data_IF_293496290911
#
_entry.id   IF_293496290911
#
_cell.length_a   1.000
_cell.length_b   1.000
_cell.length_c   1.000
_cell.angle_alpha   90.00
_cell.angle_beta   90.00
_cell.angle_gamma   90.00
#
_symmetry.space_group_name_H-M   'P 1'
#
loop_
_entity.id
_entity.type
_entity.pdbx_description
1 polymer ?
#
# COMPACT_ATOMS: atom_id res chain seq x y z
N UNK A 1 15.14 -50.19 28.07
CA UNK A 1 16.22 -50.35 28.68
C UNK A 1 16.49 -49.45 29.87
N UNK A 2 16.82 -50.19 31.45
CA UNK A 2 17.02 -48.61 31.94
C UNK A 2 18.13 -47.94 31.72
N UNK A 3 19.20 -49.26 31.55
CA UNK A 3 20.56 -47.97 30.85
C UNK A 3 20.76 -47.76 29.28
N UNK A 4 19.85 -47.73 28.67
CA UNK A 4 19.43 -46.61 27.51
C UNK A 4 18.91 -45.06 27.38
N UNK A 5 18.90 -44.52 28.39
CA UNK A 5 18.60 -43.39 28.47
C UNK A 5 19.75 -43.06 29.75
N UNK A 6 19.93 -41.70 29.92
CA UNK A 6 20.64 -40.96 30.77
C UNK A 6 19.48 -39.41 30.86
N UNK A 7 19.15 -38.83 32.16
CA UNK A 7 18.41 -38.04 32.42
C UNK A 7 19.16 -37.60 33.36
N UNK A 8 19.64 -36.39 33.78
CA UNK A 8 19.78 -35.04 35.05
C UNK A 8 18.29 -34.83 35.88
N UNK A 9 18.48 -35.23 36.86
CA UNK A 9 17.83 -34.42 38.12
C UNK A 9 18.77 -33.49 38.96
N UNK A 10 17.97 -32.49 39.54
CA UNK A 10 18.85 -31.61 40.23
C UNK A 10 18.22 -31.23 41.75
N UNK A 11 18.73 -31.05 42.85
CA UNK A 11 18.65 -32.06 43.99
C UNK A 11 18.82 -30.15 45.25
N UNK A 12 18.43 -30.12 45.88
CA UNK A 12 18.67 -28.88 46.88
C UNK A 12 18.72 -27.65 46.01
N UNK A 13 18.29 -27.94 45.19
CA UNK A 13 18.26 -26.48 44.21
C UNK A 13 17.56 -25.09 44.76
N UNK A 14 18.15 -24.13 45.46
CA UNK A 14 17.46 -23.02 46.27
C UNK A 14 16.62 -21.76 44.94
N UNK A 15 15.57 -21.10 45.31
CA UNK A 15 14.84 -20.63 44.53
C UNK A 15 15.31 -19.27 43.50
N UNK A 16 16.10 -18.75 44.47
CA UNK A 16 16.61 -17.57 43.87
C UNK A 16 17.89 -17.99 42.80
N UNK A 17 17.80 -18.97 42.52
CA UNK A 17 18.77 -20.02 41.20
C UNK A 17 17.78 -20.69 40.21
N UNK A 18 18.05 -19.84 38.42
CA UNK A 18 17.63 -20.18 37.89
C UNK A 18 18.59 -21.30 36.85
N UNK A 19 17.78 -22.61 36.63
CA UNK A 19 18.78 -23.63 36.14
C UNK A 19 17.94 -23.89 34.67
N UNK A 20 19.09 -23.68 33.37
CA UNK A 20 18.60 -24.03 31.96
C UNK A 20 19.95 -25.28 31.42
N UNK A 21 18.89 -26.40 31.03
CA UNK A 21 19.68 -27.21 30.50
C UNK A 21 19.40 -27.41 29.22
N UNK A 22 20.83 -27.77 28.30
CA UNK A 22 20.99 -28.20 26.99
C UNK A 22 21.39 -29.49 26.47
N UNK A 23 20.93 -30.39 26.28
CA UNK A 23 21.36 -32.09 25.95
C UNK A 23 22.16 -31.99 24.52
N UNK A 24 23.05 -32.29 24.68
CA UNK A 24 23.90 -33.01 22.93
C UNK A 24 24.08 -34.42 23.35
N UNK A 25 23.40 -35.50 22.74
CA UNK A 25 23.22 -36.68 22.02
C UNK A 25 24.07 -37.04 21.25
N UNK A 26 23.98 -38.30 21.01
CA UNK A 26 25.12 -39.40 19.82
C UNK A 26 25.10 -38.70 18.78
N UNK A 27 23.96 -37.90 18.29
CA UNK A 27 24.00 -37.41 17.23
C UNK A 27 24.65 -35.50 17.05
N UNK A 28 25.45 -35.20 18.00
CA UNK A 28 26.04 -34.12 18.22
C UNK A 28 25.28 -32.97 17.73
N UNK A 29 23.65 -32.83 18.13
CA UNK A 29 23.41 -31.86 17.83
C UNK A 29 22.61 -31.70 19.46
N UNK A 30 22.44 -30.13 19.13
CA UNK A 30 22.37 -29.51 20.61
C UNK A 30 20.54 -29.17 20.46
N UNK A 31 20.04 -29.69 21.88
CA UNK A 31 18.77 -29.75 22.30
C UNK A 31 18.45 -28.36 23.54
N UNK A 32 18.37 -27.58 23.72
CA UNK A 32 18.07 -26.56 23.98
C UNK A 32 16.99 -26.85 25.05
N UNK A 33 16.55 -26.76 26.31
CA UNK A 33 15.62 -27.30 27.41
C UNK A 33 15.18 -28.46 27.72
N UNK A 34 16.42 -29.39 26.86
CA UNK A 34 16.57 -30.81 27.39
C UNK A 34 17.55 -31.41 28.05
N UNK A 35 17.18 -32.00 28.91
CA UNK A 35 17.61 -32.70 30.22
C UNK A 35 18.22 -33.89 30.31
N UNK A 36 17.88 -35.12 29.36
CA UNK A 36 17.62 -36.47 28.84
C UNK A 36 17.66 -36.22 27.45
N UNK A 37 18.41 -37.96 27.31
CA UNK A 37 19.22 -38.09 25.97
C UNK A 37 18.68 -39.94 25.98
N UNK A 38 17.94 -40.17 25.18
CA UNK A 38 17.27 -41.88 24.42
C UNK A 38 18.40 -42.30 24.50
N UNK A 39 17.94 -43.68 23.36
CA UNK A 39 18.56 -44.84 22.66
C UNK A 39 20.13 -44.94 22.71
N UNK A 40 20.81 -44.99 24.32
CA UNK A 40 21.99 -45.07 24.29
C UNK A 40 22.36 -46.56 24.13
N UNK A 41 23.57 -47.01 24.10
CA UNK A 41 24.25 -47.74 24.23
C UNK A 41 25.29 -47.71 25.61
N UNK A 42 25.59 -48.93 26.01
CA UNK A 42 26.86 -48.92 26.73
C UNK A 42 28.23 -48.74 26.48
N UNK A 43 29.03 -47.80 26.84
CA UNK A 43 29.97 -47.07 26.27
C UNK A 43 29.65 -45.91 25.82
N UNK A 44 28.52 -45.41 25.13
CA UNK A 44 28.39 -44.25 24.62
C UNK A 44 28.02 -43.18 25.86
N UNK A 45 28.77 -41.82 25.26
CA UNK A 45 29.19 -40.42 26.01
C UNK A 45 28.14 -39.33 25.67
N UNK A 46 27.19 -38.72 26.35
CA UNK A 46 26.46 -37.33 25.95
C UNK A 46 27.19 -36.40 27.05
N UNK A 47 26.48 -35.21 26.18
CA UNK A 47 26.87 -34.07 27.20
C UNK A 47 26.10 -33.19 27.56
N UNK A 48 26.28 -32.31 28.60
CA UNK A 48 25.07 -31.25 29.06
C UNK A 48 25.37 -30.04 29.25
N UNK A 49 25.00 -28.76 28.95
CA UNK A 49 25.34 -27.51 29.38
C UNK A 49 24.23 -27.34 30.02
N UNK A 50 24.75 -26.72 31.12
CA UNK A 50 24.00 -26.40 32.39
C UNK A 50 24.31 -24.46 32.66
N UNK A 51 23.56 -23.94 32.12
CA UNK A 51 23.04 -22.46 32.43
C UNK A 51 22.87 -22.30 33.94
N UNK A 52 23.54 -21.36 35.16
CA UNK A 52 23.30 -21.31 36.00
C UNK A 52 23.41 -19.62 36.66
N UNK A 53 21.51 -19.17 36.56
CA UNK A 53 21.40 -17.78 36.67
C UNK A 53 20.77 -17.53 38.03
N UNK A 54 21.80 -16.56 39.10
CA UNK A 54 20.59 -15.96 39.91
C UNK A 54 19.89 -14.87 39.48
N UNK A 55 18.66 -15.10 40.47
CA UNK A 55 17.57 -14.25 40.46
C UNK A 55 17.58 -12.96 41.53
N UNK A 56 18.17 -12.98 42.60
CA UNK A 56 18.19 -12.51 43.72
C UNK A 56 19.55 -12.23 44.14
N UNK A 57 19.80 -10.93 44.74
CA UNK A 57 20.96 -11.27 46.10
C UNK A 57 20.45 -11.84 47.35
N UNK A 58 20.63 -12.80 47.88
CA UNK A 58 20.56 -13.40 49.50
C UNK A 58 21.37 -12.44 50.14
N UNK A 59 21.17 -12.56 51.40
CA UNK A 59 22.09 -11.65 52.74
C UNK A 59 23.59 -12.32 52.59
N UNK A 60 24.12 -11.13 53.28
CA UNK A 60 25.45 -11.80 54.01
C UNK A 60 25.98 -12.96 54.10
N UNK A 61 26.35 -13.85 53.67
CA UNK A 61 27.14 -15.81 53.71
C UNK A 61 26.18 -16.53 53.62
N UNK A 62 24.88 -15.88 52.76
CA UNK A 62 24.62 -17.44 52.17
C UNK A 62 25.32 -17.48 50.86
N UNK A 63 25.73 -19.16 50.89
CA UNK A 63 26.37 -20.09 50.63
C UNK A 63 24.94 -21.08 50.03
N UNK A 64 25.03 -21.51 49.16
CA UNK A 64 24.20 -22.48 48.55
C UNK A 64 25.01 -23.31 47.89
N UNK A 65 24.45 -25.05 48.04
CA UNK A 65 25.02 -25.70 47.36
C UNK A 65 23.80 -26.60 46.91
N UNK A 66 24.14 -26.76 45.35
CA UNK A 66 22.95 -27.33 45.11
C UNK A 66 24.01 -28.78 44.24
N UNK A 67 22.80 -29.91 43.69
CA UNK A 67 23.64 -31.42 43.83
C UNK A 67 22.57 -31.33 42.24
N UNK A 68 23.47 -32.02 41.14
CA UNK A 68 23.28 -32.22 39.36
C UNK A 68 23.79 -33.87 39.29
N UNK A 69 22.75 -34.95 39.21
CA UNK A 69 22.97 -36.44 39.27
C UNK A 69 22.35 -36.82 38.04
N UNK A 70 22.87 -37.81 37.25
CA UNK A 70 21.94 -38.50 36.24
C UNK A 70 21.18 -39.69 37.21
N UNK A 71 19.98 -39.94 37.30
CA UNK A 71 18.79 -40.71 37.73
C UNK A 71 19.51 -42.07 37.59
N UNK A 72 19.27 -42.55 39.04
CA UNK A 72 19.68 -43.92 38.61
C UNK A 72 21.42 -44.15 38.54
N UNK A 73 22.38 -43.65 38.98
CA UNK A 73 23.65 -43.27 39.33
C UNK A 73 24.26 -42.83 40.37
N UNK A 74 25.53 -43.35 41.36
CA UNK A 74 25.79 -42.99 42.01
C UNK A 74 26.52 -41.83 42.55
N UNK A 75 27.36 -41.40 40.87
CA UNK A 75 28.57 -40.23 41.25
C UNK A 75 27.21 -38.79 41.08
N UNK A 76 27.91 -37.49 41.56
CA UNK A 76 27.11 -36.55 41.40
C UNK A 76 28.16 -35.65 41.15
N UNK A 77 27.41 -34.20 40.62
CA UNK A 77 28.22 -33.10 40.76
C UNK A 77 27.53 -32.16 41.79
N UNK A 78 28.04 -31.36 42.72
CA UNK A 78 28.05 -30.45 43.74
C UNK A 78 28.46 -29.14 43.01
N UNK A 79 27.44 -28.21 42.93
CA UNK A 79 27.88 -27.12 42.47
C UNK A 79 27.91 -25.87 43.95
N UNK A 80 28.64 -25.28 44.34
CA UNK A 80 28.74 -24.49 45.52
C UNK A 80 28.37 -23.01 44.68
N UNK A 81 27.98 -22.43 45.23
CA UNK A 81 27.15 -20.74 44.58
C UNK A 81 27.22 -20.21 45.84
N UNK A 82 28.22 -19.06 45.20
CA UNK A 82 28.52 -17.79 46.19
C UNK A 82 28.16 -16.38 46.00
N UNK A 83 27.67 -15.77 46.61
CA UNK A 83 27.20 -14.81 46.06
C UNK A 83 28.03 -13.40 46.32
N UNK A 84 28.38 -12.16 45.69
CA UNK A 84 29.08 -11.06 45.70
C UNK A 84 28.39 -9.85 45.53
N UNK A 85 27.31 -9.84 46.26
CA UNK A 85 26.56 -8.47 46.25
C UNK A 85 26.80 -7.06 46.54
N UNK A 86 28.30 -7.13 47.71
CA UNK A 86 28.59 -6.01 47.97
C UNK A 86 29.74 -5.82 47.40
N UNK A 87 30.09 -4.22 47.05
CA UNK A 87 31.06 -3.47 47.12
C UNK A 87 32.01 -3.23 47.89
N UNK A 88 33.51 -3.89 47.45
CA UNK A 88 34.86 -4.02 48.63
C UNK A 88 34.91 -2.77 48.85
N UNK A 89 34.00 -1.70 48.62
CA UNK A 89 34.43 -0.13 49.42
C UNK A 89 33.50 0.07 50.89
N UNK A 90 31.93 -0.77 50.91
CA UNK A 90 31.91 -0.80 52.12
C UNK A 90 32.25 -1.38 53.39
N UNK A 91 33.29 -2.36 53.10
CA UNK A 91 34.47 -2.57 54.06
C UNK A 91 35.07 -1.68 55.03
N UNK A 92 34.70 -0.67 53.87
CA UNK A 92 36.03 1.33 54.41
C UNK A 92 34.68 2.04 54.71
N UNK A 93 33.64 1.44 55.25
CA UNK A 93 32.69 2.57 55.86
C UNK A 93 33.16 3.69 57.05
N UNK A 94 33.12 4.91 57.21
CA UNK A 94 33.65 5.91 58.25
C UNK A 94 32.54 6.09 58.66
N UNK A 95 32.12 5.46 59.90
CA UNK A 95 30.57 6.15 60.86
C UNK A 95 31.07 7.49 61.15
N UNK A 96 30.75 9.09 61.50
CA UNK A 96 30.50 9.85 61.35
C UNK A 96 31.44 10.92 60.93
N UNK A 97 31.75 10.55 59.48
CA UNK A 97 33.07 10.58 59.12
C UNK A 97 32.93 12.14 58.73
N UNK A 98 34.55 13.24 58.83
CA UNK A 98 34.61 14.48 58.15
C UNK A 98 34.47 15.05 57.01
N UNK A 99 34.73 13.94 56.56
CA UNK A 99 34.14 14.11 54.84
C UNK A 99 32.44 14.24 54.91
N UNK A 100 31.88 13.89 55.43
CA UNK A 100 30.39 14.09 55.54
C UNK A 100 30.02 15.05 56.94
N UNK A 101 30.80 16.10 57.02
CA UNK A 101 30.64 17.14 58.22
C UNK A 101 30.45 16.34 59.89
N UNK A 102 30.45 14.93 59.61
CA UNK A 102 30.70 14.61 61.33
C UNK A 102 28.92 14.00 61.54
N UNK A 103 28.05 14.36 60.64
CA UNK A 103 26.76 13.85 60.91
C UNK A 103 26.28 12.65 59.39
N UNK A 104 27.18 12.03 59.46
CA UNK A 104 26.80 10.45 58.91
C UNK A 104 27.73 9.41 58.33
N UNK A 105 27.29 8.30 57.96
CA UNK A 105 28.97 7.39 57.69
C UNK A 105 28.94 7.61 55.82
N UNK A 106 30.63 7.49 56.24
CA UNK A 106 31.29 7.74 54.50
C UNK A 106 31.31 6.25 53.74
N UNK A 107 30.60 5.89 52.95
CA UNK A 107 30.88 4.61 52.20
C UNK A 107 30.94 4.86 50.94
N UNK A 108 31.95 4.71 49.92
CA UNK A 108 31.81 4.10 48.96
C UNK A 108 32.02 5.56 47.73
N UNK A 109 32.52 6.36 48.72
CA UNK A 109 32.15 7.87 47.96
C UNK A 109 31.49 8.21 48.45
N UNK A 110 30.24 8.20 49.09
CA UNK A 110 28.97 8.95 49.28
C UNK A 110 28.75 9.17 50.38
N UNK A 111 27.72 10.35 50.95
CA UNK A 111 27.75 9.99 53.00
C UNK A 111 26.32 9.78 52.93
N UNK A 112 26.05 8.87 54.17
CA UNK A 112 24.88 8.24 54.00
C UNK A 112 24.37 8.70 55.77
N UNK A 113 23.62 10.07 55.59
CA UNK A 113 23.40 11.39 56.60
C UNK A 113 22.91 10.72 58.12
N UNK A 114 23.30 11.06 58.99
CA UNK A 114 22.33 10.65 60.54
C UNK A 114 20.76 11.40 59.65
N UNK A 115 20.00 10.95 61.04
CA UNK A 115 18.35 11.44 60.85
C UNK A 115 18.30 12.65 61.21
N UNK A 116 17.75 13.59 60.38
CA UNK A 116 17.47 15.17 60.52
C UNK A 116 19.19 15.99 59.68
N UNK A 117 19.62 15.25 59.15
CA UNK A 117 20.41 15.76 58.14
C UNK A 117 20.73 15.52 56.97
N UNK A 118 21.09 16.21 55.50
CA UNK A 118 20.47 16.62 54.21
C UNK A 118 21.98 17.32 53.82
N UNK A 119 22.03 16.83 52.61
CA UNK A 119 23.20 17.25 51.46
C UNK A 119 24.26 16.02 51.48
N UNK A 120 24.69 16.51 50.05
CA UNK A 120 26.21 15.38 49.79
C UNK A 120 26.91 15.19 51.14
N UNK A 121 26.92 16.41 51.80
CA UNK A 121 28.21 15.99 52.75
C UNK A 121 27.61 16.16 53.92
N UNK A 122 26.06 16.06 54.24
CA UNK A 122 25.47 16.16 55.49
C UNK A 122 25.63 17.30 56.70
N UNK A 123 25.67 18.52 55.13
CA UNK A 123 26.11 19.95 55.91
C UNK A 123 24.89 20.47 56.67
N UNK A 124 23.58 20.42 55.82
CA UNK A 124 22.42 21.15 56.24
C UNK A 124 21.67 19.92 57.14
N UNK A 125 21.23 20.98 58.13
CA UNK A 125 19.95 20.47 59.46
C UNK A 125 18.58 20.37 58.33
N UNK A 126 17.89 19.83 58.46
CA UNK A 126 16.46 19.63 58.20
C UNK A 126 15.61 20.70 58.59
N UNK A 127 15.18 21.62 57.55
CA UNK A 127 14.60 22.88 58.03
C UNK A 127 14.90 24.15 58.08
N UNK A 128 16.58 24.07 58.18
CA UNK A 128 17.17 25.40 58.29
C UNK A 128 17.30 25.98 56.61
N UNK A 129 16.20 27.09 56.59
CA UNK A 129 16.01 28.02 55.42
C UNK A 129 16.99 29.19 55.87
N UNK A 130 18.30 28.99 55.07
CA UNK A 130 19.22 29.96 54.59
C UNK A 130 19.08 30.79 53.42
N UNK A 131 18.85 31.74 53.14
CA UNK A 131 19.06 32.52 51.47
C UNK A 131 20.62 32.19 50.80
N UNK A 132 21.38 31.77 51.52
CA UNK A 132 22.76 31.42 50.97
C UNK A 132 23.01 30.05 50.28
N UNK A 133 21.73 29.11 50.62
CA UNK A 133 21.72 28.17 50.00
C UNK A 133 20.81 27.90 48.99
N UNK A 134 19.86 28.66 48.45
CA UNK A 134 19.13 28.48 47.21
C UNK A 134 20.16 28.92 46.14
N UNK A 135 20.98 29.61 46.09
CA UNK A 135 21.88 30.43 44.88
C UNK A 135 22.66 29.00 43.93
N UNK A 136 22.64 27.84 44.65
CA UNK A 136 23.61 26.79 44.23
C UNK A 136 22.17 25.69 43.77
N UNK A 137 21.08 26.09 43.87
CA UNK A 137 20.06 25.46 43.20
C UNK A 137 19.62 26.22 41.63
N UNK A 138 20.48 26.92 40.95
CA UNK A 138 19.59 27.74 39.95
C UNK A 138 21.33 27.12 39.04
N UNK A 139 20.36 27.22 37.86
CA UNK A 139 21.60 26.95 36.43
C UNK A 139 22.37 28.19 36.03
N UNK A 140 21.96 29.50 36.23
CA UNK A 140 22.29 30.79 35.96
C UNK A 140 21.49 32.17 36.65
N UNK A 141 21.98 33.08 36.71
CA UNK A 141 21.40 34.10 37.36
C UNK A 141 20.36 34.32 36.25
N UNK A 142 19.03 34.92 36.96
CA UNK A 142 17.99 35.10 36.48
C UNK A 142 17.54 33.77 35.77
N UNK A 143 17.49 32.34 36.01
CA UNK A 143 16.90 31.35 35.67
C UNK A 143 16.12 31.05 37.32
N UNK A 144 14.93 30.20 37.29
CA UNK A 144 14.22 29.39 38.08
C UNK A 144 15.23 28.68 38.97
N UNK A 145 14.80 28.39 40.36
CA UNK A 145 15.42 27.42 41.44
C UNK A 145 15.14 26.49 40.32
N UNK A 146 16.07 25.25 40.18
CA UNK A 146 15.20 23.87 40.14
C UNK A 146 14.89 23.87 38.81
N UNK A 147 14.80 24.82 37.70
CA UNK A 147 14.45 24.57 36.82
C UNK A 147 12.41 25.51 36.69
N UNK A 148 11.95 25.45 38.06
CA UNK A 148 10.68 25.38 38.67
C UNK A 148 10.29 23.85 38.35
N UNK A 149 10.88 22.82 38.32
CA UNK A 149 10.64 21.83 38.24
C UNK A 149 10.52 20.75 39.70
N UNK A 150 11.39 21.35 40.82
CA UNK A 150 11.87 21.14 42.05
C UNK A 150 11.55 22.18 43.13
N UNK A 151 11.92 21.27 44.09
CA UNK A 151 12.31 22.06 45.36
C UNK A 151 13.55 22.03 45.55
N UNK A 152 14.17 23.14 46.24
CA UNK A 152 15.81 23.65 46.42
C UNK A 152 15.67 23.12 48.14
N UNK A 153 16.67 21.88 48.16
CA UNK A 153 16.90 21.75 49.58
C UNK A 153 18.10 21.43 49.59
N UNK A 154 18.65 21.94 50.89
CA UNK A 154 20.06 21.84 50.84
C UNK A 154 21.01 22.07 49.76
N UNK A 155 20.75 23.03 48.94
CA UNK A 155 21.79 23.36 48.02
C UNK A 155 21.58 21.95 46.75
N UNK A 156 20.40 21.30 46.86
CA UNK A 156 20.11 20.07 45.73
C UNK A 156 18.58 20.35 45.17
N UNK A 157 18.59 20.51 43.82
CA UNK A 157 17.33 19.96 43.43
C UNK A 157 16.76 18.61 43.88
N UNK A 158 15.32 18.59 44.33
CA UNK A 158 14.45 17.91 44.29
C UNK A 158 13.63 17.76 43.24
N UNK A 159 13.61 16.79 42.41
CA UNK A 159 12.49 16.77 41.42
C UNK A 159 11.17 16.87 41.97
N UNK A 160 10.20 17.15 41.31
CA UNK A 160 8.71 16.63 41.25
C UNK A 160 8.74 15.54 40.31
N UNK A 161 7.65 14.66 40.67
CA UNK A 161 6.89 13.56 40.47
C UNK A 161 5.81 13.89 39.49
N UNK A 162 6.10 13.24 38.13
CA UNK A 162 5.68 13.49 36.87
C UNK A 162 4.52 11.86 36.51
N UNK A 163 3.19 12.22 36.11
CA UNK A 163 2.27 10.92 35.39
C UNK A 163 3.32 10.55 34.19
N UNK A 164 3.76 11.38 33.34
CA UNK A 164 4.69 11.13 32.12
C UNK A 164 5.98 10.99 31.83
N UNK A 165 6.74 10.32 33.46
CA UNK A 165 7.77 10.39 33.58
C UNK A 165 8.64 10.94 34.46
N UNK A 166 10.27 10.83 34.25
CA UNK A 166 11.04 11.20 35.15
C UNK A 166 11.37 12.74 34.99
N UNK A 167 11.80 13.57 35.64
CA UNK A 167 12.15 14.67 35.83
C UNK A 167 13.48 14.46 36.29
N UNK A 168 14.97 14.72 35.90
CA UNK A 168 16.28 14.74 36.72
C UNK A 168 16.88 16.25 36.15
N UNK A 169 18.09 15.45 36.90
CA UNK A 169 19.26 16.66 36.58
C UNK A 169 19.48 17.24 37.92
N UNK A 170 21.23 17.63 37.66
CA UNK A 170 21.25 18.75 39.01
C UNK A 170 20.11 20.03 39.45
N UNK A 171 19.45 20.27 38.42
CA UNK A 171 18.64 21.55 38.32
C UNK A 171 17.46 21.26 38.23
N UNK A 172 16.88 20.12 37.84
CA UNK A 172 15.93 19.40 37.36
C UNK A 172 15.43 19.78 35.96
N UNK A 173 16.67 20.16 35.09
CA UNK A 173 16.49 21.17 34.26
C UNK A 173 16.29 19.94 32.82
N UNK A 174 16.50 17.93 33.16
CA UNK A 174 16.40 16.97 31.90
C UNK A 174 14.85 16.85 32.30
N UNK A 175 14.10 15.85 31.42
CA UNK A 175 12.98 14.38 31.90
C UNK A 175 12.55 14.01 30.21
N UNK A 176 12.90 12.48 30.52
CA UNK A 176 12.61 11.23 29.63
C UNK A 176 11.46 11.39 28.83
N UNK A 177 10.63 12.77 28.35
CA UNK A 177 8.97 12.56 28.08
C UNK A 177 8.92 14.13 26.81
N UNK A 178 9.62 14.53 26.84
CA UNK A 178 9.82 15.99 25.93
C UNK A 178 10.60 15.49 24.67
N UNK A 179 10.88 14.79 24.04
CA UNK A 179 11.33 14.25 23.24
C UNK A 179 10.30 14.52 22.23
N UNK A 180 10.84 14.69 20.71
CA UNK A 180 10.17 14.97 19.40
C UNK A 180 9.68 13.26 19.51
N UNK A 181 7.79 13.30 18.76
CA UNK A 181 7.15 12.45 18.38
C UNK A 181 7.25 11.77 17.36
N UNK A 182 7.02 11.22 16.86
CA UNK A 182 6.40 10.79 15.06
C UNK A 182 5.64 9.74 15.20
N UNK A 183 3.96 9.95 14.51
CA UNK A 183 2.58 9.75 14.54
C UNK A 183 2.85 9.07 15.99
N UNK A 184 2.52 9.98 17.06
CA UNK A 184 2.51 10.11 18.56
C UNK A 184 3.14 9.30 19.30
N UNK A 185 4.15 8.92 18.70
CA UNK A 185 5.28 7.83 19.42
C UNK A 185 6.60 8.94 19.84
N UNK A 186 7.02 8.66 21.24
CA UNK A 186 8.25 9.60 21.37
C UNK A 186 9.22 8.53 20.83
N UNK A 187 10.32 9.46 20.08
CA UNK A 187 11.38 8.64 19.32
C UNK A 187 11.03 7.71 18.37
N UNK A 188 9.78 7.53 17.63
CA UNK A 188 9.35 6.22 17.32
C UNK A 188 9.44 5.47 17.96
N UNK A 189 9.56 5.15 19.01
CA UNK A 189 9.66 3.47 19.45
C UNK A 189 10.33 3.07 19.51
N UNK A 190 11.69 4.32 18.65
CA UNK A 190 13.26 3.29 18.33
C UNK A 190 14.27 3.96 18.73
N UNK A 191 14.12 5.08 20.15
CA UNK A 191 15.20 5.84 21.47
C UNK A 191 14.92 5.53 22.20
N UNK A 192 15.69 6.12 23.17
CA UNK A 192 15.22 6.65 24.20
C UNK A 192 15.34 7.89 24.43
N UNK A 193 14.40 8.56 25.25
CA UNK A 193 14.60 10.05 25.02
C UNK A 193 15.68 10.75 26.40
N UNK A 194 16.64 11.50 26.24
CA UNK A 194 17.33 11.67 26.83
C UNK A 194 17.38 13.33 27.35
N UNK A 195 16.88 14.07 28.09
CA UNK A 195 16.91 15.62 28.09
C UNK A 195 17.01 16.70 26.91
N UNK A 196 15.44 15.65 26.20
CA UNK A 196 14.66 16.36 25.22
C UNK A 196 15.35 16.06 24.07
N UNK A 197 16.53 15.26 23.54
CA UNK A 197 17.22 14.37 22.22
C UNK A 197 17.00 13.18 22.90
N UNK A 198 16.67 12.67 21.13
CA UNK A 198 16.38 11.06 20.92
C UNK A 198 17.48 10.10 20.95
N UNK A 199 18.05 9.58 22.05
CA UNK A 199 19.18 8.40 21.35
C UNK A 199 18.57 7.14 21.12
N UNK A 200 18.75 7.11 19.60
CA UNK A 200 18.07 5.83 18.83
C UNK A 200 18.98 4.98 18.97
N UNK A 201 18.22 3.82 19.01
CA UNK A 201 18.91 2.26 19.16
C UNK A 201 19.17 2.03 17.81
N UNK A 202 20.05 0.81 17.92
CA UNK A 202 21.02 0.34 16.36
C UNK A 202 20.20 0.31 15.25
N UNK A 203 20.60 0.75 14.45
CA UNK A 203 19.69 0.58 13.17
C UNK A 203 18.99 1.33 13.07
N UNK A 204 19.13 2.46 13.81
CA UNK A 204 17.79 4.15 13.33
C UNK A 204 18.43 5.28 13.68
N UNK A 205 18.19 5.98 13.02
CA UNK A 205 19.06 7.24 12.96
C UNK A 205 18.00 8.84 12.71
N UNK A 206 18.37 9.78 13.04
CA UNK A 206 17.25 11.02 12.48
C UNK A 206 16.66 11.25 13.99
N UNK A 207 16.56 13.01 14.17
CA UNK A 207 16.03 13.78 15.29
C UNK A 207 15.18 12.77 16.11
N UNK A 208 14.39 12.04 15.82
CA UNK A 208 13.17 11.44 16.39
C UNK A 208 13.45 9.54 16.49
N UNK A 209 14.30 9.24 15.60
CA UNK A 209 14.92 8.12 15.17
C UNK A 209 13.51 7.01 14.76
N UNK A 210 12.89 7.94 13.02
CA UNK A 210 11.94 7.33 12.38
C UNK A 210 12.82 6.68 11.30
N UNK A 211 13.85 6.96 11.44
CA UNK A 211 14.95 6.72 9.58
C UNK A 211 15.65 4.93 9.85
N UNK A 212 15.04 3.84 9.51
CA UNK A 212 15.61 2.84 9.74
C UNK A 212 17.13 3.17 8.89
N UNK A 213 18.29 2.34 9.35
CA UNK A 213 19.21 2.24 8.59
C UNK A 213 19.36 0.78 7.98
N UNK A 214 18.42 0.19 8.36
CA UNK A 214 18.14 -1.01 7.19
C UNK A 214 17.73 -1.31 5.62
N UNK A 215 18.59 -1.70 4.88
CA UNK A 215 18.23 -1.36 3.48
C UNK A 215 17.99 -2.43 2.98
N UNK A 216 17.25 -3.77 3.47
CA UNK A 216 17.20 -4.69 2.83
C UNK A 216 16.06 -4.73 1.84
N UNK A 217 15.08 -4.17 2.76
CA UNK A 217 13.49 -4.02 2.29
C UNK A 217 13.76 -3.29 0.44
N UNK A 218 14.86 -2.12 0.49
CA UNK A 218 14.82 -2.07 -1.03
C UNK A 218 15.87 -2.71 -2.05
N UNK A 219 16.22 -3.54 -1.43
CA UNK A 219 16.81 -4.88 -2.48
C UNK A 219 15.43 -5.38 -3.19
N UNK A 220 15.20 -5.04 -4.63
CA UNK A 220 14.70 -5.76 -5.61
C UNK A 220 14.83 -7.08 -5.88
N UNK A 221 13.89 -8.20 -6.17
CA UNK A 221 14.15 -9.94 -6.89
C UNK A 221 15.64 -9.59 -8.12
N UNK A 222 15.85 -8.56 -8.57
CA UNK A 222 17.32 -8.82 -9.55
C UNK A 222 18.25 -8.64 -8.65
N UNK A 223 18.14 -8.52 -7.11
CA UNK A 223 19.50 -7.72 -6.37
C UNK A 223 19.91 -6.32 -6.50
N UNK A 224 19.21 -5.40 -7.52
CA UNK A 224 19.70 -4.36 -7.35
C UNK A 224 18.88 -3.39 -6.88
N UNK A 225 19.22 -2.06 -6.03
CA UNK A 225 18.54 -1.49 -5.11
C UNK A 225 17.74 -0.39 -5.29
N UNK A 226 16.20 -0.44 -5.47
CA UNK A 226 15.24 -0.02 -6.02
C UNK A 226 15.29 -0.43 -7.28
N UNK A 227 15.96 -1.04 -7.59
CA UNK A 227 15.69 -1.86 -9.21
C UNK A 227 15.97 -0.68 -10.28
N UNK A 228 16.98 0.32 -9.70
CA UNK A 228 18.08 0.86 -10.45
C UNK A 228 17.47 1.83 -10.88
N UNK A 229 16.31 2.05 -10.41
CA UNK A 229 15.27 3.35 -10.55
C UNK A 229 15.17 4.70 -9.95
N UNK A 230 15.27 4.16 -8.34
CA UNK A 230 15.31 5.40 -7.36
C UNK A 230 16.39 4.95 -6.22
N UNK A 231 16.16 5.77 -5.36
CA UNK A 231 16.90 5.70 -3.92
C UNK A 231 16.25 5.58 -2.67
N UNK A 232 17.17 4.13 -2.28
CA UNK A 232 16.44 3.91 -0.90
C UNK A 232 16.45 5.01 0.06
N UNK A 233 15.83 5.69 0.69
CA UNK A 233 15.50 6.32 2.29
C UNK A 233 14.73 5.71 2.98
N UNK A 234 15.06 5.38 4.60
CA UNK A 234 15.01 5.37 5.25
C UNK A 234 14.29 3.63 5.58
N UNK A 235 15.13 3.06 4.72
CA UNK A 235 14.32 1.50 4.24
C UNK A 235 13.08 0.96 3.30
N UNK A 236 13.25 2.65 2.30
CA UNK A 236 12.01 2.46 1.71
C UNK A 236 12.58 3.23 -0.06
N UNK A 237 12.19 2.85 -1.33
CA UNK A 237 12.25 3.10 -2.17
C UNK A 237 11.81 4.62 -2.96
N UNK A 238 12.87 5.51 -3.00
CA UNK A 238 12.35 6.77 -3.12
C UNK A 238 12.19 7.04 -4.95
N UNK A 239 11.29 6.52 -6.12
CA UNK A 239 11.73 6.39 -7.48
C UNK A 239 11.93 8.23 -8.05
N UNK A 240 13.30 7.38 -8.46
CA UNK A 240 13.78 8.92 -9.32
C UNK A 240 13.04 9.07 -11.01
N UNK A 241 12.78 7.71 -11.37
CA UNK A 241 12.53 7.79 -12.84
C UNK A 241 10.95 7.93 -13.08
N UNK A 242 10.60 8.87 -13.84
CA UNK A 242 9.20 9.54 -13.97
C UNK A 242 8.56 8.00 -14.46
N UNK A 243 7.51 7.61 -13.43
CA UNK A 243 6.41 6.70 -14.15
C UNK A 243 6.86 5.31 -13.69
N UNK A 244 8.22 5.11 -12.87
CA UNK A 244 8.35 4.39 -11.95
C UNK A 244 7.62 4.50 -10.49
N UNK A 245 6.96 2.81 -10.10
CA UNK A 245 6.63 2.69 -8.95
C UNK A 245 6.85 1.21 -8.65
N UNK A 246 6.09 0.72 -7.39
CA UNK A 246 6.07 0.16 -6.63
C UNK A 246 7.10 0.14 -5.58
N UNK A 247 6.92 -0.83 -4.37
CA UNK A 247 8.01 -1.20 -3.32
C UNK A 247 9.36 -0.77 -3.33
N UNK A 248 10.00 -1.32 -4.37
CA UNK A 248 11.25 -1.30 -5.23
C UNK A 248 11.16 -0.41 -6.34
N UNK A 249 10.43 0.01 -7.10
CA UNK A 249 11.15 0.57 -8.04
C UNK A 249 10.53 -0.13 -9.51
N UNK A 250 10.31 -1.18 -9.33
CA UNK A 250 10.45 -2.36 -10.15
C UNK A 250 8.93 -2.39 -11.66
N UNK A 251 7.93 -1.28 -11.43
CA UNK A 251 6.47 -0.95 -12.24
C UNK A 251 7.17 -0.06 -13.07
N UNK A 252 7.28 0.25 -14.44
CA UNK A 252 7.13 0.88 -15.03
C UNK A 252 6.73 1.33 -16.33
N UNK A 253 5.49 1.47 -16.57
CA UNK A 253 5.16 1.32 -18.00
C UNK A 253 5.43 2.49 -18.59
N UNK A 254 5.75 3.60 -18.55
CA UNK A 254 6.52 4.44 -19.51
C UNK A 254 7.79 4.10 -19.54
N UNK A 255 8.66 3.34 -19.03
CA UNK A 255 10.09 3.23 -19.33
C UNK A 255 10.08 2.85 -20.84
N UNK A 256 11.13 2.75 -21.20
CA UNK A 256 11.56 2.67 -22.66
C UNK A 256 12.30 0.95 -23.00
N UNK A 257 11.06 0.32 -23.58
CA UNK A 257 11.69 -1.23 -23.27
C UNK A 257 10.51 -2.08 -23.19
N UNK A 258 9.61 -2.03 -22.38
CA UNK A 258 8.01 -3.35 -22.44
C UNK A 258 7.52 -3.57 -23.14
N UNK A 259 7.32 -2.14 -24.01
CA UNK A 259 6.45 -2.46 -25.40
C UNK A 259 7.30 -2.94 -26.06
N UNK A 260 8.72 -2.96 -26.05
CA UNK A 260 9.39 -3.58 -27.26
C UNK A 260 10.06 -4.83 -27.17
N UNK A 261 10.19 -5.01 -25.93
CA UNK A 261 10.46 -6.68 -25.45
C UNK A 261 9.28 -7.50 -25.62
N UNK A 262 8.36 -7.13 -24.88
CA UNK A 262 6.44 -7.88 -26.00
C UNK A 262 6.51 -7.95 -26.80
N UNK A 263 6.62 -6.77 -27.93
CA UNK A 263 6.55 -6.58 -28.99
C UNK A 263 7.39 -8.11 -30.11
N UNK A 264 8.57 -8.31 -29.50
CA UNK A 264 9.88 -9.03 -30.07
C UNK A 264 9.27 -10.71 -29.57
N UNK A 265 8.00 -10.96 -28.80
CA UNK A 265 7.29 -12.01 -28.46
C UNK A 265 6.08 -12.15 -28.79
N UNK A 266 5.47 -10.95 -29.40
CA UNK A 266 4.60 -11.18 -30.46
C UNK A 266 4.82 -10.83 -31.96
N UNK A 267 5.99 -10.67 -32.35
CA UNK A 267 6.68 -10.61 -33.72
C UNK A 267 6.64 -12.31 -34.11
N UNK A 268 7.61 -12.92 -32.83
CA UNK A 268 8.24 -14.40 -33.14
C UNK A 268 6.88 -15.41 -32.94
N UNK A 269 6.17 -15.11 -31.74
CA UNK A 269 5.05 -16.36 -31.52
C UNK A 269 3.64 -16.08 -32.89
N UNK A 270 3.68 -15.51 -33.39
CA UNK A 270 2.48 -15.05 -34.08
C UNK A 270 3.06 -15.16 -35.72
N UNK A 271 4.01 -14.31 -35.82
CA UNK A 271 4.19 -13.94 -37.13
C UNK A 271 5.78 -14.77 -37.72
N UNK A 272 6.46 -15.34 -36.40
CA UNK A 272 7.54 -16.25 -37.35
C UNK A 272 8.81 -15.24 -37.23
N UNK A 273 8.75 -14.33 -37.21
CA UNK A 273 9.51 -13.49 -37.16
C UNK A 273 10.45 -12.04 -36.46
N UNK A 274 11.16 -11.47 -36.46
CA UNK A 274 11.79 -9.95 -35.84
C UNK A 274 13.20 -10.63 -35.21
N UNK A 275 13.03 -10.41 -33.94
CA UNK A 275 14.95 -10.08 -33.55
C UNK A 275 14.54 -11.41 -33.16
N UNK A 276 13.62 -12.54 -32.49
CA UNK A 276 13.74 -13.59 -31.52
C UNK A 276 13.36 -14.72 -32.67
N UNK A 277 13.31 -14.30 -34.07
CA UNK A 277 12.64 -15.76 -35.30
C UNK A 277 13.34 -17.09 -35.00
N UNK A 278 14.35 -17.08 -34.06
CA UNK A 278 14.97 -19.01 -33.60
C UNK A 278 13.97 -19.05 -32.40
N UNK A 279 13.11 -20.40 -32.76
CA UNK A 279 12.12 -21.15 -32.23
C UNK A 279 12.52 -21.13 -30.74
N UNK A 280 13.92 -21.46 -30.33
CA UNK A 280 14.14 -22.16 -29.30
C UNK A 280 14.48 -21.00 -28.42
N UNK A 281 15.32 -20.08 -28.83
CA UNK A 281 14.84 -18.61 -28.25
C UNK A 281 13.78 -18.02 -27.96
N UNK A 282 13.04 -17.84 -28.43
CA UNK A 282 11.56 -17.34 -28.39
C UNK A 282 10.47 -18.27 -27.58
N UNK A 283 10.53 -19.67 -27.72
CA UNK A 283 10.26 -20.88 -26.61
C UNK A 283 10.58 -20.26 -24.69
N UNK A 284 11.93 -19.85 -25.22
CA UNK A 284 12.41 -19.80 -23.43
C UNK A 284 12.19 -18.21 -23.06
N UNK A 285 12.39 -17.18 -23.74
CA UNK A 285 11.94 -16.05 -23.16
C UNK A 285 10.33 -15.50 -23.12
N UNK A 286 9.51 -15.90 -24.16
CA UNK A 286 8.17 -15.43 -24.33
C UNK A 286 7.60 -16.48 -23.26
N UNK A 287 7.62 -17.56 -22.61
CA UNK A 287 7.16 -18.08 -22.11
C UNK A 287 5.83 -17.97 -21.31
N UNK A 288 5.99 -17.14 -20.06
CA UNK A 288 5.47 -16.47 -19.45
C UNK A 288 4.13 -15.53 -20.11
N UNK A 289 3.87 -15.21 -21.74
CA UNK A 289 3.46 -14.43 -22.85
C UNK A 289 2.24 -14.90 -22.91
N UNK A 290 1.33 -14.62 -23.10
CA UNK A 290 -0.63 -15.46 -22.86
C UNK A 290 -1.03 -14.15 -24.44
N UNK A 291 -0.89 -14.79 -25.28
CA UNK A 291 -1.24 -13.99 -26.56
C UNK A 291 -2.17 -14.62 -26.98
N UNK A 292 -3.55 -13.40 -27.65
CA UNK A 292 -4.86 -13.33 -27.84
C UNK A 292 -5.15 -12.21 -29.18
N UNK A 293 -5.56 -12.72 -29.57
CA UNK A 293 -5.71 -12.38 -31.09
C UNK A 293 -7.17 -11.83 -31.24
N UNK A 294 -7.18 -10.78 -31.23
CA UNK A 294 -8.91 -10.00 -31.44
C UNK A 294 -8.84 -8.89 -32.62
N UNK A 295 -10.13 -9.02 -33.00
CA UNK A 295 -10.35 -7.78 -34.47
C UNK A 295 -10.80 -6.50 -34.09
N UNK A 296 -11.44 -5.99 -32.63
CA UNK A 296 -11.33 -4.57 -32.27
C UNK A 296 -10.89 -4.97 -30.68
N UNK A 297 -9.67 -4.22 -30.40
CA UNK A 297 -9.09 -3.96 -29.11
C UNK A 297 -9.71 -3.02 -27.96
N UNK A 298 -10.48 -3.35 -27.10
CA UNK A 298 -11.17 -2.90 -26.02
C UNK A 298 -9.99 -2.08 -24.68
N UNK A 299 -10.21 -0.37 -24.91
CA UNK A 299 -9.25 0.59 -24.24
C UNK A 299 -9.68 1.13 -22.94
N UNK A 300 -11.31 0.09 -22.51
CA UNK A 300 -11.61 0.99 -21.58
C UNK A 300 -10.84 -0.03 -20.19
N UNK A 301 -10.11 -0.78 -20.30
CA UNK A 301 -9.62 -1.40 -19.16
C UNK A 301 -7.94 -0.35 -18.59
N UNK A 302 -8.08 0.56 -17.33
CA UNK A 302 -7.25 1.13 -16.65
C UNK A 302 -6.54 0.64 -16.64
N UNK A 303 -5.87 -0.68 -16.36
CA UNK A 303 -5.49 -1.74 -15.87
C UNK A 303 -4.41 -2.10 -16.92
N UNK A 304 -4.75 -2.07 -18.36
CA UNK A 304 -3.97 -2.59 -19.24
C UNK A 304 -3.42 -1.49 -20.07
N UNK A 305 -2.09 -1.33 -20.58
CA UNK A 305 -1.11 -0.71 -21.62
C UNK A 305 -1.13 -0.71 -23.14
N UNK A 306 -1.64 0.18 -23.64
CA UNK A 306 -1.67 -0.21 -24.71
C UNK A 306 -0.59 0.86 -25.58
N UNK A 307 0.14 -0.35 -26.08
CA UNK A 307 1.17 0.32 -26.89
C UNK A 307 0.78 -0.25 -29.03
N UNK A 308 1.77 0.33 -29.39
CA UNK A 308 1.15 0.26 -30.93
C UNK A 308 2.39 0.96 -31.69
N UNK A 309 3.10 0.28 -32.56
CA UNK A 309 4.29 0.28 -33.35
C UNK A 309 4.25 -0.19 -34.96
N UNK A 310 4.58 0.73 -35.84
CA UNK A 310 4.30 0.54 -37.17
C UNK A 310 4.80 -0.30 -37.53
N UNK A 311 4.15 -1.08 -38.77
CA UNK A 311 4.32 -2.45 -40.09
C UNK A 311 3.79 -1.89 -41.30
N UNK A 312 4.88 -1.75 -42.28
CA UNK A 312 4.22 -1.62 -43.72
C UNK A 312 3.06 -0.69 -44.04
N UNK A 313 3.66 0.87 -43.39
CA UNK A 313 2.36 2.10 -43.57
C UNK A 313 1.36 1.54 -42.79
N UNK A 314 1.14 1.02 -42.23
CA UNK A 314 0.09 0.70 -40.95
C UNK A 314 0.28 0.63 -39.71
N UNK A 315 -0.85 0.64 -38.64
CA UNK A 315 0.03 0.54 -37.01
C UNK A 315 -1.33 -0.47 -36.53
N UNK A 316 -0.02 -1.23 -36.20
CA UNK A 316 -0.21 -2.62 -35.08
C UNK A 316 -0.17 -1.87 -33.83
N UNK A 317 -1.49 -2.20 -32.60
CA UNK A 317 -1.77 -1.77 -31.89
C UNK A 317 -2.06 -3.47 -30.69
N UNK A 318 -1.71 -3.38 -29.74
CA UNK A 318 -1.55 -4.18 -28.89
C UNK A 318 -2.02 -3.59 -27.32
N UNK A 319 -2.86 -4.52 -26.48
CA UNK A 319 -2.49 -4.00 -25.32
C UNK A 319 -1.73 -5.48 -24.43
N UNK A 320 -1.26 -4.86 -23.13
CA UNK A 320 -0.78 -6.01 -22.25
C UNK A 320 -1.07 -5.81 -20.84
N UNK A 321 -1.48 -6.60 -20.00
CA UNK A 321 -1.94 -6.63 -19.17
C UNK A 321 -1.37 -7.83 -17.77
N UNK A 322 -0.67 -7.28 -16.76
CA UNK A 322 -0.46 -8.13 -16.32
C UNK A 322 -1.30 -9.08 -14.81
N UNK A 323 -0.86 -10.53 -15.03
CA UNK A 323 -2.14 -11.03 -13.82
C UNK A 323 -1.12 -11.25 -12.50
N UNK A 324 -2.05 -11.23 -11.40
CA UNK A 324 -1.72 -11.55 -10.11
C UNK A 324 -0.29 -12.74 -9.52
N UNK A 325 -1.01 -13.71 -11.38
CA UNK A 325 0.19 -14.99 -11.36
C UNK A 325 1.74 -14.66 -11.89
N UNK A 326 2.06 -13.64 -12.52
CA UNK A 326 3.36 -13.29 -12.46
C UNK A 326 3.51 -13.32 -13.93
N UNK A 327 2.02 -13.60 -14.89
CA UNK A 327 2.13 -14.01 -16.54
C UNK A 327 1.97 -12.47 -16.83
N UNK A 328 1.85 -12.03 -18.40
CA UNK A 328 1.13 -10.68 -18.98
C UNK A 328 0.29 -11.65 -20.08
N UNK A 329 -0.60 -10.92 -20.01
CA UNK A 329 -1.78 -11.28 -21.30
C UNK A 329 -0.97 -10.24 -21.81
N UNK A 330 -1.01 -10.50 -23.20
CA UNK A 330 -1.24 -9.72 -24.32
C UNK A 330 -2.45 -9.71 -25.11
N UNK A 331 -3.21 -8.91 -25.77
CA UNK A 331 -4.21 -9.12 -26.67
C UNK A 331 -3.76 -8.35 -27.45
N UNK A 332 -3.60 -8.68 -28.79
CA UNK A 332 -3.07 -8.57 -30.30
C UNK A 332 -4.37 -8.13 -31.56
N UNK A 333 -3.99 -6.82 -31.94
CA UNK A 333 -5.20 -7.09 -33.19
C UNK A 333 -4.72 -7.73 -34.14
N UNK A 334 -5.92 -8.00 -34.64
CA UNK A 334 -5.48 -9.55 -35.56
C UNK A 334 -5.41 -8.80 -37.28
N UNK A 335 -5.70 -7.67 -37.11
CA UNK A 335 -5.23 -6.87 -39.05
C UNK A 335 -4.89 -5.69 -37.96
N UNK A 336 -3.60 -5.20 -38.88
CA UNK A 336 -3.01 -3.72 -38.59
C UNK A 336 -4.04 -2.87 -38.92
N UNK A 337 -4.67 -1.61 -38.09
CA UNK A 337 -5.09 -0.59 -38.18
C UNK A 337 -4.45 0.83 -39.70
N UNK A 338 -4.95 0.32 -40.56
CA UNK A 338 -4.79 1.07 -42.33
C UNK A 338 -5.49 2.24 -42.25
N UNK A 339 -4.98 3.40 -42.70
CA UNK A 339 -5.81 4.13 -43.09
C UNK A 339 -6.35 4.25 -44.92
N UNK A 340 -7.84 3.85 -44.33
CA UNK A 340 -8.20 3.29 -45.92
C UNK A 340 -8.69 4.52 -46.39
N UNK A 341 -8.10 5.17 -47.67
CA UNK A 341 -8.79 6.48 -48.34
C UNK A 341 -10.52 6.04 -48.50
N UNK A 342 -11.27 7.30 -48.43
CA UNK A 342 -12.46 6.98 -48.75
C UNK A 342 -12.72 7.22 -50.18
N UNK A 343 -13.34 6.42 -50.39
CA UNK A 343 -13.18 5.62 -51.96
C UNK A 343 -14.01 7.29 -52.52
N UNK A 344 -13.41 7.01 -53.67
CA UNK A 344 -13.78 8.00 -54.68
C UNK A 344 -15.51 8.46 -54.99
N UNK A 345 -16.23 7.02 -55.09
CA UNK A 345 -17.61 6.88 -55.24
C UNK A 345 -18.39 7.17 -54.16
N UNK A 346 -18.06 7.47 -53.04
CA UNK A 346 -19.12 7.92 -51.71
C UNK A 346 -18.67 9.29 -51.49
N UNK A 347 -17.45 9.85 -51.88
CA UNK A 347 -17.63 11.55 -52.69
C UNK A 347 -18.92 11.95 -53.16
N UNK A 348 -18.60 11.31 -54.13
CA UNK A 348 -18.92 11.57 -55.65
C UNK A 348 -20.46 11.32 -55.39
N UNK A 349 -21.05 10.47 -54.84
CA UNK A 349 -22.27 10.17 -54.59
C UNK A 349 -22.63 10.81 -53.08
N UNK A 350 -22.34 11.13 -52.17
CA UNK A 350 -22.90 12.34 -51.17
C UNK A 350 -23.30 13.96 -51.67
N UNK A 351 -21.88 14.54 -52.23
CA UNK A 351 -22.30 15.33 -53.55
C UNK A 351 -23.61 16.19 -54.31
N UNK A 352 -23.45 14.34 -55.26
CA UNK A 352 -24.88 14.37 -56.19
C UNK A 352 -25.78 14.54 -55.43
N UNK A 353 -26.05 13.52 -54.26
CA UNK A 353 -26.92 13.38 -53.56
C UNK A 353 -27.66 15.13 -52.58
N UNK A 354 -26.59 15.95 -52.22
CA UNK A 354 -27.01 17.17 -51.70
C UNK A 354 -27.37 18.49 -52.70
N UNK A 355 -26.73 18.21 -53.41
CA UNK A 355 -27.15 19.43 -55.07
C UNK A 355 -28.77 18.56 -55.09
N UNK A 356 -29.23 17.61 -55.46
CA UNK A 356 -30.52 17.25 -55.80
C UNK A 356 -31.29 17.38 -54.58
N UNK A 357 -31.03 16.90 -53.26
CA UNK A 357 -31.64 17.59 -52.48
C UNK A 357 -32.20 18.82 -52.00
N UNK A 358 -31.04 19.78 -52.36
CA UNK A 358 -31.07 21.52 -52.21
C UNK A 358 -31.96 21.62 -53.28
N UNK A 359 -31.96 21.16 -54.66
CA UNK A 359 -32.67 21.04 -55.85
C UNK A 359 -34.53 21.33 -55.42
N UNK A 360 -34.58 19.85 -54.81
CA UNK A 360 -35.52 19.54 -54.54
C UNK A 360 -36.56 20.42 -53.47
N UNK A 361 -35.84 20.82 -52.69
CA UNK A 361 -36.28 21.82 -51.07
C UNK A 361 -36.36 23.45 -52.25
N UNK A 362 -35.69 24.03 -52.97
CA UNK A 362 -35.85 24.74 -53.57
C UNK A 362 -37.28 24.58 -54.24
N UNK A 363 -36.93 24.06 -55.04
CA UNK A 363 -38.33 23.40 -55.97
C UNK A 363 -39.54 23.77 -54.87
N UNK A 364 -39.77 22.91 -53.97
CA UNK A 364 -40.75 22.89 -53.00
C UNK A 364 -41.02 23.88 -52.28
N UNK A 365 -40.22 25.01 -52.08
CA UNK A 365 -40.00 26.10 -51.45
C UNK A 365 -40.72 27.30 -52.35
N UNK A 366 -40.67 27.08 -53.62
CA UNK A 366 -41.37 27.90 -54.87
C UNK A 366 -42.33 27.55 -55.12
N UNK A 367 -42.90 26.20 -55.30
CA UNK A 367 -44.20 25.59 -55.47
C UNK A 367 -45.23 25.88 -54.63
N UNK A 368 -44.28 25.83 -53.24
CA UNK A 368 -45.26 26.47 -51.75
C UNK A 368 -45.57 28.53 -51.94
N UNK A 369 -44.49 28.73 -52.64
CA UNK A 369 -44.83 30.79 -52.61
C UNK A 369 -45.68 30.70 -53.23
N UNK A 370 -45.45 30.13 -54.90
CA UNK A 370 -46.38 30.19 -56.04
C UNK A 370 -47.75 29.67 -55.92
N UNK A 371 -48.25 28.64 -54.72
CA UNK A 371 -49.46 27.89 -54.44
C UNK A 371 -50.09 28.86 -53.24
N UNK A 372 -49.66 29.76 -52.62
CA UNK A 372 -49.67 31.05 -51.54
C UNK A 372 -50.15 31.84 -52.32
N UNK A 373 -49.69 32.62 -53.34
CA UNK A 373 -49.41 33.77 -53.62
C UNK A 373 -51.17 33.71 -55.01
N UNK A 374 -51.37 32.30 -55.64
CA UNK A 374 -52.50 31.98 -56.36
C UNK A 374 -53.67 31.51 -55.64
N UNK A 375 -53.79 31.23 -54.53
CA UNK A 375 -54.69 30.85 -53.82
C UNK A 375 -55.26 32.77 -53.17
N UNK A 376 -54.42 33.45 -52.39
CA UNK A 376 -54.64 34.20 -52.07
C UNK A 376 -54.94 35.44 -53.59
N UNK A 377 -54.78 35.49 -54.81
CA UNK A 377 -55.03 35.65 -55.44
C UNK A 377 -56.68 35.51 -56.37
N UNK A 378 -56.54 33.69 -55.94
CA UNK A 378 -58.45 33.39 -56.26
C UNK A 378 -58.98 33.55 -55.12
N UNK A 379 -58.99 33.46 -54.36
CA UNK A 379 -59.67 34.34 -53.29
C UNK A 379 -59.98 35.76 -53.41
N UNK A 380 -59.07 36.45 -53.87
CA UNK A 380 -59.10 37.60 -54.23
C UNK A 380 -60.35 37.91 -55.36
N UNK A 381 -59.97 37.01 -56.39
CA UNK A 381 -61.28 37.19 -58.22
C UNK A 381 -62.61 36.32 -57.26
N UNK A 382 -62.73 35.59 -56.60
CA UNK A 382 -63.77 35.07 -55.65
C UNK A 382 -64.71 36.12 -55.20
N UNK A 383 -63.78 36.82 -54.09
CA UNK A 383 -64.54 38.18 -53.33
C UNK A 383 -65.28 38.80 -54.48
N UNK A 384 -65.02 39.21 -55.67
CA UNK A 384 -65.35 40.16 -56.55
C UNK A 384 -66.68 39.30 -57.94
N UNK A 385 -66.16 38.12 -58.07
CA UNK A 385 -67.40 37.56 -58.46
C UNK A 385 -68.70 37.70 -57.40
N UNK A 386 -68.66 37.11 -56.38
CA UNK A 386 -69.36 37.30 -55.12
C UNK A 386 -69.97 38.72 -55.39
N UNK A 387 -69.40 39.21 -55.11
CA UNK A 387 -70.28 40.66 -55.35
C UNK A 387 -70.90 41.21 -56.79
N UNK A 388 -70.90 40.46 -57.73
CA UNK A 388 -71.20 40.44 -59.05
C UNK A 388 -72.41 39.97 -59.25
N UNK A 389 -72.62 38.81 -59.09
CA UNK A 389 -74.11 38.38 -59.06
C UNK A 389 -75.61 38.73 -58.53
N UNK A 390 -75.91 39.34 -59.00
CA UNK A 390 -77.52 39.80 -59.23
C UNK A 390 -78.55 38.98 -59.62
N UNK A 391 -79.96 39.01 -58.54
CA UNK A 391 -80.55 38.09 -58.84
C UNK A 391 -81.57 38.39 -59.57
N UNK A 392 -82.09 36.55 -60.77
CA UNK A 392 -82.88 36.56 -61.85
C UNK A 392 -84.10 35.96 -60.89
N UNK A 393 -84.83 37.06 -60.77
CA UNK A 393 -86.45 36.40 -60.38
C UNK A 393 -86.87 36.14 -61.68
N UNK A 394 -87.70 35.15 -62.17
CA UNK A 394 -87.92 34.95 -63.68
C UNK A 394 -90.05 34.79 -63.18
N UNK A 395 -90.35 35.63 -64.06
CA UNK A 395 -91.84 35.62 -64.34
C UNK A 395 -92.77 34.25 -64.36
N UNK A 396 -94.32 34.30 -63.33
CA UNK A 396 -94.61 33.04 -63.18
C UNK A 396 -96.08 32.75 -64.07
N UNK A 397 -95.68 33.44 -65.25
CA UNK A 397 -97.28 32.79 -66.09
C UNK A 397 -96.39 31.76 -67.53
N UNK A 398 -95.07 31.66 -67.50
CA UNK A 398 -94.73 31.02 -68.66
C UNK A 398 -94.58 29.47 -68.71
N UNK A 399 -95.57 28.68 -69.44
CA UNK A 399 -95.53 27.34 -69.52
C UNK A 399 -94.97 27.05 -71.10
N UNK A 400 -94.02 26.23 -71.69
CA UNK A 400 -93.60 25.60 -72.85
C UNK A 400 -94.16 24.41 -73.04
N UNK A 401 -94.59 24.09 -74.74
CA UNK A 401 -95.46 23.41 -75.54
C UNK A 401 -94.85 21.79 -75.04
N UNK A 402 -95.39 21.07 -75.42
CA UNK A 402 -94.73 19.25 -75.16
C UNK A 402 -95.38 18.76 -76.53
N UNK A 403 -94.07 18.08 -77.37
CA UNK A 403 -94.33 17.71 -78.56
C UNK A 403 -94.17 16.04 -78.71
N UNK A 404 -95.17 14.88 -78.30
CA UNK A 404 -95.26 13.79 -78.07
C UNK A 404 -95.28 13.16 -79.73
N UNK A 405 -94.87 11.91 -79.99
CA UNK A 405 -95.66 10.54 -79.96
C UNK A 405 -95.05 9.34 -79.83
N UNK A 406 -95.30 8.64 -79.13
CA UNK A 406 -94.86 7.20 -79.13
C UNK A 406 -95.89 6.13 -80.32
N UNK A 407 -95.14 5.32 -80.82
CA UNK A 407 -95.65 4.21 -81.45
C UNK A 407 -95.25 3.04 -81.08
N UNK A 408 -95.93 1.73 -81.07
CA UNK A 408 -95.31 0.23 -80.40
C UNK A 408 -95.90 -0.71 -81.21
N UNK A 409 -95.52 -1.68 -81.82
CA UNK A 409 -95.68 -2.84 -82.07
C UNK A 409 -95.09 -3.96 -82.05
N UNK A 410 -95.77 -4.76 -81.37
CA UNK A 410 -94.81 -6.37 -80.85
C UNK A 410 -95.41 -7.06 -81.91
N UNK A 411 -94.38 -7.92 -82.94
CA UNK A 411 -94.91 -9.63 -83.46
C UNK A 411 -94.09 -10.28 -83.00
N UNK A 412 -94.59 -11.43 -82.92
CA UNK A 412 -93.57 -12.77 -82.44
C UNK A 412 -92.48 -13.85 -83.40
N UNK A 413 -92.10 -14.69 -82.84
CA UNK A 413 -90.63 -15.70 -83.09
C UNK A 413 -91.16 -16.35 -84.13
N UNK A 414 -90.93 -16.92 -85.14
CA UNK A 414 -90.26 -18.01 -86.10
C UNK A 414 -89.30 -18.14 -86.78
N UNK A 415 -89.22 -19.16 -86.92
CA UNK A 415 -87.78 -20.15 -87.71
C UNK A 415 -87.25 -20.26 -89.24
N UNK A 416 -86.42 -19.95 -89.13
CA UNK A 416 -86.03 -21.39 -90.34
C UNK A 416 -84.18 -20.72 -90.77
N UNK A 417 -83.58 -22.21 -90.62
CA UNK A 417 -82.56 -22.35 -91.07
C UNK A 417 -82.49 -22.84 -92.68
N UNK A 418 -81.08 -22.87 -93.43
CA UNK A 418 -80.77 -23.84 -94.37
C UNK A 418 -79.36 -23.05 -95.09
N UNK A 419 -78.52 -23.70 -95.31
CA UNK A 419 -77.50 -23.17 -96.32
C UNK A 419 -77.70 -25.14 -97.25
N UNK A 420 -77.54 -24.92 -98.28
CA UNK A 420 -76.86 -25.69 -99.35
C UNK A 420 -77.75 -26.86 -99.90
N UNK A 421 -77.54 -27.78 -101.23
CA UNK A 421 -77.81 -28.41 -102.18
C UNK A 421 -78.45 -27.77 -103.53
N UNK A 422 -77.68 -27.94 -104.96
CA UNK A 422 -76.79 -28.95 -105.72
C UNK A 422 -77.95 -29.45 -106.59
N UNK A 423 -77.65 -29.27 -107.59
CA UNK A 423 -78.51 -29.56 -109.17
C UNK A 423 -80.22 -29.58 -109.28
#
# INVERSE_FOLDING_TARGET
SIRSKVELTVWDSPEDIGLTFTATCQDGLSYPGLRKCGDLKIGDTVSFEVAVEARSCPAEDASHTFTIKPAGFRDTLEVAVTYNCLCGCTGHAAPASGKCSGNGTYACGLCECDPGYLGARCECEEGASGDMHQAMCREAEGKPLCSGRGECSCNQCLCYESEFGNIYGPFCECDDFSCARYKGVLCSGHGECHCGECKCHTGYIGDNCNCSTDMDSCVSSDGQMCSGRGACVCGKCQCTEPGAFGETCEKCPTCPGVCSTKRDCIECKLFNSGRLADNQTCQKHCKDEIITTVDVLETDDPNAILCAYPVNNCVMKFTYLELASGKSNLTVLKEPACSSAPSAVTIVLAVIGSVVLIGILLLGLWKLLVTIHDRREFDRFQSERSRARYEMASNPLYRKPISTHNVEFTFNKLNKSYNGTVD
#
